data_IF_949549886677
#
_entry.id   IF_949549886677
#
_cell.length_a   1.000
_cell.length_b   1.000
_cell.length_c   1.000
_cell.angle_alpha   90.00
_cell.angle_beta   90.00
_cell.angle_gamma   90.00
#
_symmetry.space_group_name_H-M   'P 1'
#
loop_
_entity.id
_entity.type
_entity.pdbx_description
1 polymer ?
#
# COMPACT_ATOMS: atom_id res chain seq x y z
N UNK A 1 -14.62 -2.66 -19.54
CA UNK A 1 -14.70 -4.31 -20.38
C UNK A 1 -13.85 -4.82 -19.42
N UNK A 2 -14.93 -5.89 -18.16
CA UNK A 2 -13.62 -6.06 -17.51
C UNK A 2 -13.08 -7.47 -18.07
N UNK A 3 -11.37 -7.33 -18.24
CA UNK A 3 -11.34 -8.52 -18.92
C UNK A 3 -10.66 -9.76 -17.97
N UNK A 4 -11.24 -10.60 -17.80
CA UNK A 4 -10.87 -12.03 -16.80
C UNK A 4 -9.70 -12.62 -17.73
N UNK A 5 -8.21 -12.00 -17.12
CA UNK A 5 -6.86 -12.45 -17.45
C UNK A 5 -7.33 -13.86 -16.50
N UNK A 6 -6.77 -14.89 -16.48
CA UNK A 6 -7.30 -16.31 -16.16
C UNK A 6 -6.60 -16.23 -14.69
N UNK A 7 -6.06 -15.37 -13.94
CA UNK A 7 -5.47 -15.60 -12.22
C UNK A 7 -6.11 -14.01 -12.04
N UNK A 8 -7.15 -13.67 -12.24
CA UNK A 8 -7.90 -12.09 -11.45
C UNK A 8 -9.02 -11.85 -11.91
N UNK A 9 -10.33 -12.25 -11.07
CA UNK A 9 -11.63 -11.99 -11.31
C UNK A 9 -11.99 -10.82 -11.79
N UNK A 10 -11.28 -9.42 -11.27
CA UNK A 10 -12.01 -7.89 -11.54
C UNK A 10 -10.39 -7.24 -11.57
N UNK A 11 -10.26 -6.76 -12.72
CA UNK A 11 -9.39 -5.75 -12.84
C UNK A 11 -9.84 -4.72 -14.00
N UNK A 12 -9.76 -3.22 -13.66
CA UNK A 12 -10.33 -2.04 -14.29
C UNK A 12 -9.83 -1.27 -13.88
N UNK A 13 -9.58 -0.25 -15.16
CA UNK A 13 -9.19 1.62 -14.67
C UNK A 13 -10.61 1.82 -14.81
N UNK A 14 -10.67 2.54 -13.60
CA UNK A 14 -11.87 3.62 -12.87
C UNK A 14 -11.41 5.25 -13.85
N UNK A 15 -11.67 5.81 -15.04
CA UNK A 15 -11.60 7.37 -14.87
C UNK A 15 -11.64 8.37 -13.76
N UNK A 16 -10.73 9.16 -12.90
CA UNK A 16 -11.21 9.87 -12.30
C UNK A 16 -11.30 11.01 -12.23
N UNK A 17 -11.93 12.24 -12.36
CA UNK A 17 -11.75 13.77 -12.60
C UNK A 17 -12.12 13.74 -14.15
N UNK A 18 -11.66 15.01 -14.77
CA UNK A 18 -12.28 15.80 -15.80
C UNK A 18 -11.92 15.55 -16.90
N UNK A 19 -10.40 15.17 -16.46
CA UNK A 19 -9.28 15.44 -17.46
C UNK A 19 -8.77 14.30 -18.55
N UNK A 20 -9.92 13.03 -18.62
CA UNK A 20 -9.53 12.07 -19.59
C UNK A 20 -9.68 12.54 -21.20
N UNK A 21 -8.66 12.20 -21.58
CA UNK A 21 -8.86 11.77 -22.81
C UNK A 21 -8.47 13.27 -23.73
N UNK A 22 -7.69 14.11 -22.60
CA UNK A 22 -7.24 15.59 -22.71
C UNK A 22 -6.22 15.87 -23.65
N UNK A 23 -5.07 14.59 -23.55
CA UNK A 23 -3.68 14.89 -24.47
C UNK A 23 -2.50 15.38 -22.93
N UNK A 24 -2.91 14.61 -21.87
CA UNK A 24 -2.61 14.87 -20.51
C UNK A 24 -1.49 14.26 -20.88
N UNK A 25 -0.13 14.59 -20.20
CA UNK A 25 1.30 13.78 -20.38
C UNK A 25 1.93 12.36 -19.65
N UNK A 26 1.24 12.98 -18.36
CA UNK A 26 1.83 11.94 -17.14
C UNK A 26 0.21 11.24 -17.18
N UNK A 27 0.35 9.98 -16.13
CA UNK A 27 -0.43 9.00 -15.76
C UNK A 27 -0.57 9.13 -14.37
N UNK A 28 -1.47 9.13 -13.52
CA UNK A 28 -1.58 8.51 -12.25
C UNK A 28 -2.46 7.35 -12.20
N UNK A 29 -2.05 6.42 -11.55
CA UNK A 29 -2.56 4.96 -11.22
C UNK A 29 -2.98 5.00 -9.72
N UNK A 30 -3.80 4.73 -9.12
CA UNK A 30 -4.53 5.11 -7.55
C UNK A 30 -5.05 3.79 -7.44
N UNK A 31 -4.98 3.00 -6.43
CA UNK A 31 -4.46 1.55 -6.36
C UNK A 31 -5.36 1.69 -4.43
N UNK A 32 -6.59 1.45 -4.27
CA UNK A 32 -6.97 0.95 -3.03
C UNK A 32 -7.07 -0.41 -2.31
N UNK A 33 -6.33 -0.67 -1.41
CA UNK A 33 -6.30 -2.01 -0.71
C UNK A 33 -6.77 -2.00 0.70
N UNK A 34 -8.00 -1.52 0.78
CA UNK A 34 -8.75 -1.91 2.12
C UNK A 34 -9.80 -0.85 1.63
N UNK A 35 -11.12 -1.43 1.62
CA UNK A 35 -12.88 -1.31 1.35
C UNK A 35 -13.66 -2.07 1.38
N UNK A 36 -14.48 -1.34 1.64
CA UNK A 36 -15.85 -1.99 3.04
C UNK A 36 -17.08 -2.05 1.38
N UNK A 37 -16.97 -1.08 0.00
CA UNK A 37 -17.77 -1.10 -0.81
C UNK A 37 -16.83 -0.02 -2.34
N UNK A 38 -17.52 -0.69 -3.00
CA UNK A 38 -17.12 -0.51 -4.72
C UNK A 38 -16.38 1.00 -5.01
N UNK A 39 -17.36 1.82 -4.28
CA UNK A 39 -17.44 3.22 -4.02
C UNK A 39 -15.67 3.94 -3.26
N UNK A 40 -15.29 2.64 -2.38
CA UNK A 40 -14.21 3.18 -1.46
C UNK A 40 -12.77 3.04 -2.68
N UNK A 41 -13.20 2.46 -3.89
CA UNK A 41 -12.14 2.39 -4.72
C UNK A 41 -12.06 3.62 -5.19
N UNK A 42 -12.30 4.82 -5.35
CA UNK A 42 -12.56 6.34 -5.83
C UNK A 42 -12.54 6.82 -4.77
N UNK A 43 -13.04 7.30 -3.85
CA UNK A 43 -13.22 8.08 -2.67
C UNK A 43 -11.82 8.54 -2.10
N UNK A 44 -11.57 7.73 -1.68
CA UNK A 44 -9.52 8.42 -1.25
C UNK A 44 -8.93 9.46 -2.22
N UNK A 45 -9.47 9.39 -3.32
CA UNK A 45 -9.21 10.14 -4.37
C UNK A 45 -9.69 10.76 -5.01
N UNK A 46 -10.59 11.36 -4.59
CA UNK A 46 -11.78 12.24 -5.01
C UNK A 46 -11.24 13.95 -4.53
N UNK A 47 -11.30 14.83 -5.15
CA UNK A 47 -10.98 16.27 -4.47
C UNK A 47 -9.58 16.24 -4.60
N UNK A 48 -8.50 15.74 -5.47
CA UNK A 48 -7.41 15.98 -5.46
C UNK A 48 -7.24 16.71 -7.15
N UNK A 49 -6.66 18.08 -7.37
CA UNK A 49 -6.27 18.54 -8.91
C UNK A 49 -4.82 18.44 -8.65
N UNK A 50 -4.69 17.81 -9.71
CA UNK A 50 -3.45 17.82 -10.26
C UNK A 50 -3.78 17.87 -11.85
N UNK A 51 -2.42 17.81 -12.89
CA UNK A 51 -2.07 17.98 -13.81
C UNK A 51 -2.35 16.61 -14.88
N UNK A 52 -2.84 15.66 -13.99
CA UNK A 52 -2.37 14.29 -14.82
C UNK A 52 -3.87 13.64 -15.32
N UNK A 53 -3.77 12.52 -16.21
CA UNK A 53 -4.49 11.91 -16.49
C UNK A 53 -4.88 10.66 -15.24
N UNK A 54 -5.96 10.54 -14.73
CA UNK A 54 -5.67 9.61 -12.99
C UNK A 54 -6.92 8.58 -13.33
N UNK A 55 -6.52 7.29 -13.20
CA UNK A 55 -7.11 6.12 -12.95
C UNK A 55 -6.86 5.37 -11.64
N UNK A 56 -8.37 4.90 -10.85
CA UNK A 56 -8.26 4.22 -9.81
C UNK A 56 -8.82 2.85 -10.28
N UNK A 57 -7.93 2.32 -9.64
CA UNK A 57 -7.64 0.51 -10.01
C UNK A 57 -8.87 -0.10 -9.03
N UNK A 58 -9.60 -0.47 -10.19
CA UNK A 58 -10.98 -2.24 -9.16
C UNK A 58 -10.41 -2.94 -9.74
N UNK A 59 -9.61 -4.10 -8.57
CA UNK A 59 -9.41 -4.97 -8.94
C UNK A 59 -10.06 -5.70 -7.53
N UNK A 60 -10.05 -7.13 -8.16
CA UNK A 60 -10.70 -8.15 -7.05
C UNK A 60 -11.81 -7.65 -5.66
N UNK A 61 -12.67 -7.17 -5.74
CA UNK A 61 -13.44 -5.99 -4.91
C UNK A 61 -14.05 -7.41 -4.12
N UNK A 62 -14.37 -8.54 -4.89
CA UNK A 62 -15.26 -9.24 -3.69
C UNK A 62 -14.40 -10.09 -2.48
N UNK A 63 -12.84 -9.89 -2.74
CA UNK A 63 -12.27 -10.39 -1.92
C UNK A 63 -11.83 -9.49 -0.61
N UNK A 64 -11.29 -8.45 -1.67
CA UNK A 64 -11.01 -7.13 -0.90
C UNK A 64 -12.04 -6.90 0.32
N UNK A 65 -13.26 -6.62 -0.13
CA UNK A 65 -14.38 -6.50 0.66
C UNK A 65 -14.26 -7.41 1.25
N UNK A 66 -14.37 -8.85 1.52
CA UNK A 66 -14.75 -9.98 2.42
C UNK A 66 -13.53 -9.88 3.60
N UNK A 67 -12.25 -9.34 3.00
CA UNK A 67 -11.34 -9.50 3.83
C UNK A 67 -11.24 -8.16 4.63
N UNK A 68 -11.40 -6.94 4.28
CA UNK A 68 -12.17 -5.81 5.18
C UNK A 68 -13.20 -5.81 6.18
N UNK A 69 -14.23 -6.07 5.61
CA UNK A 69 -15.43 -6.71 6.88
C UNK A 69 -14.99 -7.87 7.75
N UNK A 70 -14.18 -8.64 7.07
CA UNK A 70 -13.42 -9.95 8.65
C UNK A 70 -12.75 -9.09 9.26
N UNK A 71 -12.26 -8.30 8.74
CA UNK A 71 -11.20 -7.79 10.11
C UNK A 71 -11.80 -6.92 10.80
N UNK A 72 -12.82 -5.73 10.06
CA UNK A 72 -13.96 -5.04 11.07
C UNK A 72 -14.53 -5.60 12.20
N UNK A 73 -15.53 -6.73 11.41
CA UNK A 73 -16.05 -7.61 12.06
C UNK A 73 -15.06 -7.71 13.43
N UNK A 74 -13.77 -8.57 13.39
CA UNK A 74 -13.18 -9.07 14.27
C UNK A 74 -12.58 -7.86 15.07
N UNK A 75 -12.72 -6.74 14.74
CA UNK A 75 -12.31 -5.39 15.29
C UNK A 75 -13.19 -4.86 16.76
N UNK A 76 -14.24 -5.12 15.98
CA UNK A 76 -15.85 -5.02 16.70
C UNK A 76 -15.86 -6.31 17.77
N UNK A 77 -15.51 -6.80 17.68
CA UNK A 77 -15.84 -7.83 18.80
C UNK A 77 -15.66 -7.58 20.11
N UNK A 78 -15.83 -8.28 21.05
CA UNK A 78 -15.74 -7.76 22.49
C UNK A 78 -14.75 -8.64 23.06
N UNK A 79 -14.02 -9.69 22.47
CA UNK A 79 -12.45 -9.87 23.06
C UNK A 79 -11.60 -8.92 22.51
N UNK A 80 -11.69 -8.10 21.32
CA UNK A 80 -10.87 -7.09 20.60
C UNK A 80 -10.88 -5.92 21.32
N UNK A 81 -12.52 -5.77 21.88
CA UNK A 81 -12.54 -4.18 22.93
C UNK A 81 -11.71 -4.54 24.13
N UNK A 82 -11.95 -5.32 24.70
CA UNK A 82 -11.36 -5.92 26.13
C UNK A 82 -9.71 -6.21 25.90
N UNK A 83 -8.75 -6.56 25.06
CA UNK A 83 -7.42 -6.20 24.79
C UNK A 83 -7.23 -5.23 24.51
N UNK A 84 -8.12 -3.73 23.83
CA UNK A 84 -7.99 -2.28 23.47
C UNK A 84 -8.08 -1.98 24.96
N UNK A 85 -9.23 -2.13 25.90
CA UNK A 85 -9.13 -1.42 27.19
C UNK A 85 -8.31 -1.85 27.41
N UNK A 86 -7.70 -3.13 27.93
CA UNK A 86 -6.45 -3.65 29.07
C UNK A 86 -5.28 -3.16 28.41
N UNK A 87 -5.47 -2.48 27.13
CA UNK A 87 -3.92 -1.86 26.76
C UNK A 87 -2.95 -2.97 26.01
N UNK A 88 -2.96 -4.26 25.46
CA UNK A 88 -2.79 -5.42 25.56
C UNK A 88 -2.26 -5.21 23.70
N UNK A 89 -3.04 -4.66 23.15
CA UNK A 89 -2.71 -3.85 21.42
C UNK A 89 -1.51 -3.80 21.46
N UNK A 90 -1.76 -2.24 22.52
CA UNK A 90 0.12 -1.81 22.70
C UNK A 90 1.00 -2.09 23.22
N UNK A 91 1.03 -3.42 23.99
CA UNK A 91 1.73 -4.11 24.42
C UNK A 91 2.16 -4.69 23.02
N UNK A 92 1.78 -5.39 22.38
CA UNK A 92 2.10 -6.03 20.73
C UNK A 92 2.74 -5.21 20.26
N UNK A 93 2.13 -4.57 19.76
CA UNK A 93 2.92 -3.54 19.47
C UNK A 93 4.48 -2.51 19.90
N UNK A 94 4.77 -3.08 21.32
CA UNK A 94 5.92 -2.49 21.62
C UNK A 94 6.54 -3.83 22.11
N UNK A 95 5.96 -4.98 22.16
CA UNK A 95 6.71 -6.33 22.10
C UNK A 95 7.21 -6.13 20.47
N UNK A 96 7.14 -5.54 19.89
CA UNK A 96 7.08 -5.96 18.42
C UNK A 96 8.50 -5.37 18.37
N UNK A 97 8.73 -4.40 18.89
CA UNK A 97 10.07 -3.41 19.02
C UNK A 97 11.03 -4.48 20.63
N UNK A 98 10.31 -4.56 21.64
CA UNK A 98 10.80 -5.60 22.22
C UNK A 98 10.71 -7.08 22.17
N UNK A 99 11.40 -7.75 21.33
CA UNK A 99 10.77 -8.77 20.72
C UNK A 99 10.36 -10.23 21.35
N UNK A 100 9.72 -10.57 23.23
CA UNK A 100 9.08 -11.27 23.88
C UNK A 100 7.82 -11.06 24.20
N UNK A 101 6.73 -11.62 24.36
CA UNK A 101 5.78 -11.85 25.60
C UNK A 101 4.52 -11.55 24.37
N UNK A 102 4.32 -11.89 24.17
CA UNK A 102 2.88 -12.35 23.33
C UNK A 102 1.96 -13.23 24.44
N UNK A 103 0.55 -12.44 24.83
CA UNK A 103 -0.54 -13.06 25.37
C UNK A 103 -1.27 -14.00 24.91
N UNK A 104 -1.53 -15.38 25.00
CA UNK A 104 -2.10 -16.41 24.18
C UNK A 104 -3.55 -16.56 24.10
N UNK A 105 -4.38 -15.57 24.44
CA UNK A 105 -5.36 -14.75 23.65
C UNK A 105 -5.70 -14.38 22.77
N UNK A 106 -4.08 -13.08 21.87
CA UNK A 106 -4.11 -13.38 21.16
C UNK A 106 -3.93 -14.22 19.83
N UNK A 107 -3.42 -15.12 20.21
CA UNK A 107 -3.01 -16.58 19.29
C UNK A 107 -4.67 -17.19 18.83
N UNK A 108 -5.45 -17.18 19.72
CA UNK A 108 -6.92 -18.08 19.14
C UNK A 108 -7.69 -17.39 18.42
N UNK A 109 -7.79 -16.07 18.78
CA UNK A 109 -8.67 -14.82 17.85
C UNK A 109 -8.11 -14.43 16.36
N UNK A 110 -7.33 -15.11 15.79
CA UNK A 110 -7.11 -14.57 14.24
C UNK A 110 -7.00 -15.95 12.83
N UNK A 111 -7.04 -17.20 13.47
CA UNK A 111 -7.14 -17.76 12.68
C UNK A 111 -7.74 -18.14 11.31
N UNK A 112 -9.27 -17.18 11.19
CA UNK A 112 -9.73 -16.98 10.42
C UNK A 112 -9.68 -15.79 9.20
N UNK A 113 -9.01 -14.80 9.81
CA UNK A 113 -8.65 -13.77 9.08
C UNK A 113 -7.50 -14.20 8.57
N UNK A 114 -6.40 -14.98 9.18
CA UNK A 114 -4.85 -15.37 8.31
C UNK A 114 -5.69 -15.80 6.79
N UNK A 115 -6.25 -17.07 6.68
CA UNK A 115 -7.43 -17.69 5.79
C UNK A 115 -7.37 -16.60 5.03
N UNK A 116 -8.10 -15.58 4.95
CA UNK A 116 -9.00 -14.88 3.84
C UNK A 116 -7.36 -13.76 3.54
N UNK A 117 -6.94 -13.24 4.47
CA UNK A 117 -5.69 -12.61 4.29
C UNK A 117 -4.80 -12.75 3.64
N UNK A 118 -4.56 -14.04 3.95
CA UNK A 118 -3.43 -14.76 2.36
C UNK A 118 -4.04 -14.73 1.33
N UNK A 119 -5.36 -15.14 1.10
CA UNK A 119 -5.54 -14.99 -0.14
C UNK A 119 -5.81 -13.63 -0.79
N UNK A 120 -5.89 -12.72 0.12
CA UNK A 120 -6.10 -11.16 -0.68
C UNK A 120 -4.41 -11.00 -0.90
N UNK A 121 -3.74 -11.31 0.00
CA UNK A 121 -2.02 -11.56 -0.78
C UNK A 121 -1.69 -11.48 -1.99
N UNK A 122 -2.17 -13.04 -1.82
CA UNK A 122 -1.63 -14.36 -3.23
C UNK A 122 -3.12 -12.85 -4.15
N UNK A 123 -3.54 -12.74 -4.40
CA UNK A 123 -4.37 -11.70 -5.35
C UNK A 123 -4.08 -10.66 -5.87
N UNK A 124 -3.12 -9.68 -4.02
CA UNK A 124 -2.61 -8.60 -4.66
C UNK A 124 -1.22 -8.49 -5.56
N UNK A 125 -0.32 -9.96 -5.31
CA UNK A 125 0.67 -10.32 -6.27
C UNK A 125 0.29 -10.43 -7.53
N UNK A 126 -1.05 -11.42 -7.81
CA UNK A 126 -1.46 -11.44 -9.14
C UNK A 126 -1.96 -10.26 -10.07
N UNK A 127 -2.38 -9.06 -9.04
CA UNK A 127 -2.78 -7.91 -9.89
C UNK A 127 -1.79 -7.10 -9.97
N UNK A 128 -0.60 -6.84 -9.15
CA UNK A 128 0.48 -6.18 -9.57
C UNK A 128 1.39 -6.98 -10.97
N UNK A 129 1.38 -7.97 -11.03
CA UNK A 129 2.21 -9.01 -12.14
C UNK A 129 1.33 -8.58 -13.28
N UNK A 130 0.10 -8.15 -13.00
CA UNK A 130 -0.89 -7.93 -14.44
C UNK A 130 -0.85 -6.97 -14.75
N UNK A 131 -0.59 -5.60 -13.75
CA UNK A 131 -0.43 -4.09 -14.14
C UNK A 131 0.79 -4.08 -14.66
N UNK A 132 1.63 -4.78 -14.66
CA UNK A 132 3.15 -4.91 -14.85
C UNK A 132 2.95 -5.01 -16.97
N UNK A 133 1.91 -5.90 -16.70
CA UNK A 133 2.10 -6.49 -18.38
C UNK A 133 1.37 -5.55 -18.69
N UNK A 134 0.00 -4.92 -18.49
CA UNK A 134 -0.11 -3.36 -18.69
C UNK A 134 0.59 -2.49 -19.11
N UNK A 135 1.50 -1.43 -18.51
CA UNK A 135 2.56 -1.16 -18.42
C UNK A 135 3.53 -0.96 -19.70
N UNK A 136 3.39 -2.84 -19.55
CA UNK A 136 4.76 -2.98 -20.54
C UNK A 136 4.18 -2.95 -21.88
N UNK A 137 2.89 -3.45 -22.46
CA UNK A 137 2.37 -3.30 -23.26
C UNK A 137 1.77 -1.91 -23.46
N UNK A 138 2.40 -0.62 -23.02
CA UNK A 138 1.94 0.79 -23.26
C UNK A 138 0.63 1.04 -23.67
N UNK A 139 -0.44 0.66 -23.14
CA UNK A 139 -1.45 0.82 -23.47
C UNK A 139 -2.15 2.20 -23.21
N UNK A 140 -1.38 2.69 -21.97
CA UNK A 140 -1.24 4.50 -21.51
C UNK A 140 -0.27 5.74 -21.99
N UNK A 141 -0.11 4.60 -23.50
CA UNK A 141 0.82 5.42 -24.61
C UNK A 141 2.20 6.06 -23.90
N UNK A 142 2.97 5.11 -23.78
CA UNK A 142 4.30 5.21 -22.59
C UNK A 142 4.75 6.13 -22.27
N UNK A 143 3.46 6.64 -21.61
CA UNK A 143 3.74 8.13 -20.69
C UNK A 143 4.38 7.62 -19.59
N UNK A 144 5.21 8.62 -18.55
CA UNK A 144 5.35 8.77 -17.37
C UNK A 144 4.37 8.17 -16.10
N UNK A 145 4.56 7.51 -15.39
CA UNK A 145 3.02 7.09 -14.44
C UNK A 145 3.45 6.80 -12.79
N UNK A 146 2.73 7.96 -11.82
CA UNK A 146 3.04 7.88 -10.84
C UNK A 146 1.96 6.35 -10.28
N UNK A 147 2.19 5.72 -9.36
CA UNK A 147 1.87 4.85 -8.83
C UNK A 147 1.77 5.44 -7.21
N UNK A 148 -0.12 4.92 -7.04
CA UNK A 148 -0.27 5.31 -5.64
C UNK A 148 -0.91 4.52 -4.75
N UNK A 149 -0.71 3.77 -3.99
CA UNK A 149 -1.59 2.67 -3.26
C UNK A 149 -1.70 2.66 -1.87
N UNK A 150 -2.38 2.26 -0.94
CA UNK A 150 -2.62 2.26 0.50
C UNK A 150 -3.08 0.58 0.98
N UNK A 151 -2.48 -0.13 2.18
CA UNK A 151 -2.44 -0.97 2.28
C UNK A 151 -2.42 -2.36 1.43
N UNK A 152 -3.19 -3.56 0.78
CA UNK A 152 -3.13 -4.40 0.06
C UNK A 152 -2.79 -3.49 -1.54
N UNK A 153 -3.19 -2.33 -1.98
CA UNK A 153 -3.27 -1.67 -2.97
C UNK A 153 -1.56 -1.40 -3.07
N UNK A 154 -1.15 -0.82 -2.07
CA UNK A 154 0.68 -0.56 -1.79
C UNK A 154 1.28 -2.25 -2.12
N UNK A 155 0.65 -3.12 -1.99
CA UNK A 155 1.34 -4.35 -2.34
C UNK A 155 1.51 -4.70 -3.92
N UNK A 156 -0.16 -4.44 -4.35
CA UNK A 156 0.10 -4.21 -5.88
C UNK A 156 1.04 -3.89 -6.15
N UNK A 157 1.31 -2.58 -6.02
CA UNK A 157 2.32 -1.69 -6.86
C UNK A 157 3.75 -2.22 -6.53
N UNK A 158 3.95 -2.70 -5.59
CA UNK A 158 5.16 -3.51 -5.01
C UNK A 158 5.71 -4.92 -6.24
N UNK A 159 4.58 -5.42 -6.08
CA UNK A 159 4.66 -6.96 -6.88
C UNK A 159 4.45 -6.37 -8.37
N UNK A 160 3.56 -5.20 -8.99
CA UNK A 160 3.91 -4.54 -10.57
C UNK A 160 5.88 -4.00 -10.61
N UNK A 161 6.47 -3.43 -9.49
CA UNK A 161 7.69 -3.34 -9.42
C UNK A 161 8.33 -4.12 -9.38
N UNK A 162 8.21 -5.53 -9.10
CA UNK A 162 9.38 -6.82 -8.55
C UNK A 162 8.97 -7.38 -10.15
N UNK A 163 8.02 -7.96 -10.71
CA UNK A 163 7.25 -7.66 -12.12
C UNK A 163 8.27 -7.20 -13.13
N UNK A 164 8.37 -5.87 -13.12
CA UNK A 164 8.92 -5.17 -14.37
C UNK A 164 10.40 -5.13 -14.03
N UNK A 165 10.87 -5.29 -13.13
CA UNK A 165 12.34 -5.62 -12.21
C UNK A 165 13.03 -6.89 -13.21
N UNK A 166 11.82 -8.18 -13.61
CA UNK A 166 12.38 -9.39 -14.00
C UNK A 166 12.81 -9.03 -15.74
N UNK A 167 12.19 -8.14 -16.13
CA UNK A 167 12.13 -7.99 -17.67
C UNK A 167 13.23 -7.22 -18.21
N UNK A 168 13.78 -6.13 -17.42
CA UNK A 168 14.79 -5.44 -18.06
C UNK A 168 14.56 -4.30 -18.94
N UNK A 169 13.20 -4.18 -19.35
CA UNK A 169 12.93 -3.05 -20.38
C UNK A 169 11.88 -2.11 -19.38
N UNK A 170 12.27 -1.08 -20.17
CA UNK A 170 11.30 0.01 -19.81
C UNK A 170 11.55 0.24 -18.13
N UNK A 171 12.88 0.15 -16.92
CA UNK A 171 13.05 0.81 -16.07
C UNK A 171 12.54 2.21 -15.81
N UNK A 172 12.25 2.97 -17.28
CA UNK A 172 12.05 4.54 -16.73
C UNK A 172 10.16 5.30 -16.97
N UNK A 173 9.74 3.83 -17.18
CA UNK A 173 8.32 4.04 -17.07
C UNK A 173 7.09 4.34 -15.76
N UNK A 174 7.77 4.15 -14.87
CA UNK A 174 7.57 4.96 -13.55
C UNK A 174 8.19 5.38 -12.96
N UNK A 175 7.75 7.12 -12.76
CA UNK A 175 8.23 8.11 -12.53
C UNK A 175 8.46 8.30 -10.79
N UNK A 176 7.18 8.06 -9.92
CA UNK A 176 7.09 8.06 -8.83
C UNK A 176 6.52 6.74 -8.31
N UNK A 177 6.85 6.87 -6.72
CA UNK A 177 5.95 5.78 -6.16
C UNK A 177 5.39 6.15 -5.15
N UNK A 178 4.09 5.89 -4.41
CA UNK A 178 3.88 6.27 -3.08
C UNK A 178 3.31 4.94 -2.37
N UNK A 179 3.84 4.49 -1.30
CA UNK A 179 3.37 3.74 -0.47
C UNK A 179 3.00 3.59 1.14
N UNK A 180 1.73 3.43 1.10
CA UNK A 180 0.67 3.96 2.46
C UNK A 180 0.40 3.30 3.56
N UNK A 181 1.36 2.91 4.07
CA UNK A 181 0.80 1.61 5.21
C UNK A 181 0.86 0.19 4.62
N UNK A 182 1.59 0.07 4.15
CA UNK A 182 2.34 -1.23 3.34
C UNK A 182 2.22 -2.80 3.91
N UNK A 183 1.39 -3.46 3.23
CA UNK A 183 1.80 -4.80 4.65
C UNK A 183 2.80 -5.91 3.26
N UNK A 184 3.91 -5.38 3.38
CA UNK A 184 4.75 -5.65 2.73
C UNK A 184 6.48 -5.80 3.52
N UNK A 185 6.94 -6.66 3.63
CA UNK A 185 7.92 -7.65 4.56
C UNK A 185 8.84 -6.69 4.48
N UNK A 186 10.07 -6.63 5.11
CA UNK A 186 11.33 -5.82 4.48
C UNK A 186 12.68 -6.33 4.74
N UNK A 187 12.72 -7.93 5.56
CA UNK A 187 14.12 -8.48 5.17
C UNK A 187 13.61 -9.43 3.36
N UNK A 188 12.66 -10.27 3.68
CA UNK A 188 11.95 -11.29 2.46
C UNK A 188 11.76 -10.52 1.44
N UNK A 189 11.91 -9.51 1.02
CA UNK A 189 11.37 -9.11 -0.40
C UNK A 189 12.39 -7.85 -0.79
N UNK A 190 12.47 -8.10 -2.36
CA UNK A 190 13.64 -7.54 -3.19
C UNK A 190 13.69 -6.12 -3.20
N UNK A 191 13.70 -4.86 -2.20
CA UNK A 191 13.48 -3.90 -1.91
C UNK A 191 14.05 -3.04 -2.86
N UNK A 192 15.55 -3.39 -3.34
CA UNK A 192 16.53 -2.95 -4.11
C UNK A 192 15.81 -3.02 -5.60
N UNK A 193 14.98 -4.29 -6.02
CA UNK A 193 15.23 -4.44 -7.65
C UNK A 193 13.69 -3.27 -7.64
N UNK A 194 12.83 -3.22 -6.52
CA UNK A 194 11.82 -2.47 -6.67
C UNK A 194 12.03 -0.75 -6.66
N UNK A 195 13.10 -0.52 -5.99
CA UNK A 195 13.88 0.74 -6.28
C UNK A 195 14.37 0.59 -7.11
N UNK A 196 14.58 0.02 -8.19
CA UNK A 196 15.82 0.53 -9.32
C UNK A 196 14.57 0.66 -10.86
N UNK A 197 13.63 0.14 -10.14
CA UNK A 197 12.25 0.81 -11.24
C UNK A 197 11.71 2.28 -11.40
N UNK A 198 11.94 2.93 -10.26
CA UNK A 198 11.33 4.11 -10.41
C UNK A 198 12.23 5.10 -9.85
N UNK A 199 12.17 5.83 -11.47
CA UNK A 199 13.05 7.32 -12.18
C UNK A 199 12.87 8.39 -11.09
N UNK A 200 12.34 8.54 -9.84
CA UNK A 200 12.09 10.05 -8.91
C UNK A 200 11.82 9.45 -7.71
N UNK A 201 10.65 9.95 -7.08
CA UNK A 201 10.90 9.47 -5.41
C UNK A 201 9.87 8.28 -5.58
N UNK A 202 10.40 7.75 -4.65
CA UNK A 202 9.38 6.13 -3.70
C UNK A 202 9.51 6.44 -2.60
N UNK A 203 8.45 6.90 -1.98
CA UNK A 203 8.03 7.00 -0.50
C UNK A 203 7.38 5.54 0.04
N UNK A 204 8.23 5.30 1.36
CA UNK A 204 7.08 4.39 1.95
C UNK A 204 6.60 5.83 3.15
N UNK A 205 5.14 5.81 3.07
CA UNK A 205 4.67 6.14 4.19
C UNK A 205 4.15 5.31 5.61
N UNK A 206 4.71 5.94 6.58
CA UNK A 206 4.33 4.14 7.41
C UNK A 206 3.78 4.91 9.04
N UNK A 207 2.94 4.18 9.90
CA UNK A 207 2.42 4.30 10.87
C UNK A 207 2.68 3.67 12.03
N UNK A 208 3.49 3.89 13.24
CA UNK A 208 3.66 3.12 14.26
C UNK A 208 2.30 2.54 15.30
N UNK A 209 1.54 3.47 15.06
CA UNK A 209 0.15 2.85 15.72
C UNK A 209 -0.55 2.12 15.03
N UNK A 210 -0.40 1.90 13.81
CA UNK A 210 -1.52 0.93 12.57
C UNK A 210 -1.49 -0.31 13.24
N UNK A 211 -2.63 -0.69 14.11
CA UNK A 211 -2.84 -2.10 15.07
C UNK A 211 -3.30 -3.23 14.23
N UNK A 212 -3.71 -2.56 13.20
CA UNK A 212 -4.80 -3.63 12.23
C UNK A 212 -3.30 -4.55 11.25
N UNK A 213 -2.24 -3.68 10.84
CA UNK A 213 -1.02 -4.42 10.17
C UNK A 213 -0.37 -5.39 11.11
N UNK A 214 -0.23 -4.84 12.41
CA UNK A 214 0.64 -5.11 13.63
C UNK A 214 -0.40 -6.63 13.92
N UNK A 215 -1.58 -6.92 14.40
CA UNK A 215 -2.35 -7.95 14.08
C UNK A 215 -2.59 -8.90 12.86
N UNK A 216 -2.88 -8.82 11.80
CA UNK A 216 -3.01 -9.56 10.61
C UNK A 216 -1.93 -10.10 10.04
N UNK A 217 -0.64 -9.22 10.05
CA UNK A 217 0.61 -9.71 10.30
C UNK A 217 1.50 -10.32 10.90
N UNK A 218 0.83 -10.82 12.19
CA UNK A 218 1.82 -10.97 13.49
C UNK A 218 3.10 -11.76 13.08
N UNK A 219 2.75 -12.68 12.22
CA UNK A 219 4.12 -13.82 11.90
C UNK A 219 5.14 -13.47 10.88
N UNK A 220 4.83 -12.41 9.85
CA UNK A 220 5.72 -11.95 9.38
C UNK A 220 5.73 -10.44 9.63
N UNK A 221 5.80 -9.77 10.94
CA UNK A 221 5.97 -8.90 11.63
C UNK A 221 6.91 -9.27 12.66
N UNK A 222 6.69 -10.16 13.18
CA UNK A 222 7.81 -10.76 14.33
C UNK A 222 9.34 -10.85 13.58
N UNK A 223 9.11 -11.56 12.61
CA UNK A 223 10.39 -11.95 11.41
C UNK A 223 11.40 -10.94 11.20
N UNK A 224 10.43 -10.45 10.27
CA UNK A 224 10.46 -9.62 8.72
C UNK A 224 10.41 -8.15 8.90
N UNK A 225 9.91 -7.82 9.62
CA UNK A 225 9.21 -6.28 9.99
C UNK A 225 8.03 -5.59 8.42
N UNK A 226 7.48 -4.88 8.70
CA UNK A 226 6.67 -4.29 7.40
C UNK A 226 6.95 -2.86 7.40
N UNK A 227 7.06 -2.60 6.17
CA UNK A 227 7.02 -1.68 5.62
C UNK A 227 5.79 0.13 6.11
N UNK A 228 4.82 -0.80 6.24
CA UNK A 228 3.90 0.16 6.56
C UNK A 228 4.10 0.55 8.48
N UNK A 229 4.58 -0.49 8.87
CA UNK A 229 4.82 -0.01 10.45
C UNK A 229 6.30 0.63 10.41
N UNK A 230 7.40 0.69 9.72
CA UNK A 230 8.42 0.86 10.14
C UNK A 230 9.24 1.76 8.52
N UNK A 231 10.29 2.16 9.07
CA UNK A 231 11.43 2.75 7.82
C UNK A 231 11.73 1.56 7.29
N UNK A 232 11.91 1.57 5.47
CA UNK A 232 12.69 0.66 4.74
C UNK A 232 13.94 1.18 4.79
N UNK A 233 14.98 0.43 5.18
CA UNK A 233 16.55 1.18 4.94
C UNK A 233 16.93 1.00 3.47
N UNK A 234 17.21 1.18 2.29
CA UNK A 234 17.33 0.87 0.74
C UNK A 234 17.52 2.80 0.43
N UNK A 235 18.46 2.52 -0.13
CA UNK A 235 18.58 3.67 -0.22
C UNK A 235 18.19 4.63 -1.76
N UNK A 236 17.28 5.76 -1.63
CA UNK A 236 16.56 6.22 -2.63
C UNK A 236 14.71 6.01 -1.95
N UNK A 237 14.64 5.38 -0.93
CA UNK A 237 13.19 5.36 -0.66
C UNK A 237 13.12 6.73 0.44
N UNK A 238 12.09 6.84 0.59
CA UNK A 238 12.03 8.04 1.20
C UNK A 238 11.30 7.77 2.20
N UNK A 239 11.28 7.25 3.62
CA UNK A 239 10.40 7.05 4.23
C UNK A 239 9.96 8.16 5.08
N UNK A 240 8.69 8.20 5.52
CA UNK A 240 8.04 9.14 5.95
C UNK A 240 6.87 9.33 7.23
N UNK A 241 7.01 9.43 8.30
CA UNK A 241 6.55 8.83 9.38
C UNK A 241 4.95 9.76 9.31
N UNK A 242 3.59 8.62 9.13
CA UNK A 242 2.11 9.70 9.32
C UNK A 242 1.55 8.95 10.46
N UNK A 243 2.11 8.82 11.72
CA UNK A 243 1.86 8.39 12.92
C UNK A 243 1.14 9.24 13.66
N UNK A 244 0.76 10.71 13.40
CA UNK A 244 0.23 11.94 14.08
C UNK A 244 -1.18 12.05 13.06
N UNK A 245 -1.12 11.60 12.27
CA UNK A 245 -2.30 11.49 10.90
C UNK A 245 -3.26 10.56 10.75
N UNK A 246 -2.44 8.89 11.52
CA UNK A 246 -3.49 7.66 10.85
C UNK A 246 -3.50 7.28 12.43
N UNK A 247 -5.19 7.17 12.61
CA UNK A 247 -5.40 6.76 13.93
C UNK A 247 -5.58 5.13 14.21
N UNK A 248 -5.70 4.53 12.62
CA UNK A 248 -5.29 3.22 12.12
C UNK A 248 -5.58 2.41 11.06
N UNK A 249 -5.79 1.64 10.74
CA UNK A 249 -5.33 1.53 9.37
C UNK A 249 -6.70 2.21 8.48
N UNK A 250 -8.00 2.19 8.70
CA UNK A 250 -9.04 2.07 7.69
C UNK A 250 -8.86 3.68 7.59
N UNK A 251 -7.86 4.36 8.28
CA UNK A 251 -7.85 5.95 8.45
C UNK A 251 -7.33 6.24 7.01
N UNK A 252 -6.66 5.58 6.33
CA UNK A 252 -6.37 5.89 4.80
C UNK A 252 -7.26 6.15 4.19
N UNK A 253 -8.64 5.58 3.91
CA UNK A 253 -9.47 5.80 3.44
C UNK A 253 -9.88 6.77 3.52
N UNK A 254 -9.84 8.22 4.59
CA UNK A 254 -10.30 9.02 4.67
C UNK A 254 -8.93 10.59 4.56
N UNK A 255 -7.98 9.64 5.26
CA UNK A 255 -6.77 10.57 5.91
C UNK A 255 -5.09 10.21 4.17
N UNK A 256 -5.82 9.51 3.26
CA UNK A 256 -5.16 9.63 1.93
C UNK A 256 -5.06 11.30 1.72
N UNK A 257 -5.86 11.74 1.37
CA UNK A 257 -5.82 13.31 0.62
C UNK A 257 -4.45 13.93 2.08
N UNK A 258 -5.13 13.82 2.86
CA UNK A 258 -4.23 14.88 3.76
C UNK A 258 -2.75 14.81 4.06
N UNK A 259 -2.08 13.01 3.57
CA UNK A 259 -1.03 12.60 3.34
C UNK A 259 -0.45 13.05 2.36
N UNK A 260 -1.41 13.02 1.25
CA UNK A 260 -0.41 13.05 -0.08
C UNK A 260 -0.13 14.67 -0.06
N UNK A 261 -1.18 15.69 0.29
CA UNK A 261 -1.28 17.05 0.61
C UNK A 261 0.06 17.12 1.25
N UNK A 262 0.70 16.44 2.57
CA UNK A 262 1.85 16.59 3.02
C UNK A 262 2.93 16.11 2.78
N UNK A 263 2.70 15.16 1.12
CA UNK A 263 4.09 14.92 0.76
C UNK A 263 4.86 15.69 -0.70
N UNK A 264 4.09 16.50 -0.65
CA UNK A 264 4.09 17.65 -2.00
C UNK A 264 4.53 16.88 -2.89
N UNK A 265 3.83 16.43 -3.26
CA UNK A 265 4.33 15.14 -4.48
C UNK A 265 5.13 15.86 -6.27
N UNK A 266 4.71 16.90 -6.04
CA UNK A 266 4.68 17.68 -7.31
C UNK A 266 6.28 19.01 -6.91
N UNK A 267 6.78 19.02 -5.94
CA UNK A 267 8.10 19.35 -5.64
C UNK A 267 8.97 18.75 -5.85
N UNK A 268 9.76 19.29 -6.82
CA UNK A 268 11.27 18.48 -7.58
C UNK A 268 12.19 18.86 -6.56
N UNK A 269 12.77 18.18 -4.88
CA UNK A 269 13.47 18.25 -4.84
C UNK A 269 14.67 17.32 -5.27
N UNK A 270 15.87 17.71 -5.18
CA UNK A 270 17.23 17.23 -5.56
C UNK A 270 17.68 16.28 -3.97
N UNK A 271 17.33 14.65 -4.27
CA UNK A 271 17.67 14.13 -2.53
C UNK A 271 19.21 14.31 -2.77
N UNK A 272 19.80 15.32 -1.76
CA UNK A 272 20.99 15.27 -1.48
C UNK A 272 21.32 15.05 0.17
N UNK A 273 20.70 13.38 0.47
CA UNK A 273 21.33 13.57 1.66
C UNK A 273 22.49 13.90 2.16
N UNK A 274 23.12 15.17 2.75
CA UNK A 274 24.72 15.39 3.09
C UNK A 274 24.25 15.28 4.47
N UNK A 275 25.06 14.42 5.06
CA UNK A 275 25.13 14.35 6.92
C UNK A 275 25.17 15.18 7.18
N UNK A 276 24.46 16.37 7.56
CA UNK A 276 24.79 17.15 8.90
C UNK A 276 25.59 16.80 10.05
N UNK A 277 26.84 16.31 10.17
CA UNK A 277 27.54 16.28 11.31
C UNK A 277 26.96 17.25 12.68
N UNK A 278 25.88 16.94 13.33
CA UNK A 278 25.85 17.93 14.58
C UNK A 278 27.21 17.99 14.95
N UNK A 279 27.79 18.32 15.74
CA UNK A 279 28.90 19.63 16.46
C UNK A 279 28.37 20.29 17.73
#
# INVERSE_FOLDING_TARGET
MARRTGNIDEFEFIAIGDYHNQGRLAVEILISGFVFCKEDYVRPWEGQIDNMERFALLWESRNLIAVSTSIQDWLTSSIALELMRQGAMMTVLSSLVAALALPAVLLSATNFIDSKWSIAVDRSDKAGRLLAEVLLKGYQGNRPVTLIGYSLGARVIFSCLQALSETERNAELVERVVLLGAPIAIKDENWEAARKMVAGRFINAYSTKDWMLGVAFRASLLTNGLAGLQPVDVQGIENVDVTDTIEGHSSYLWSTRKILERLELEVCYPVFKSKEKEE
#
